data_IF_411873734041
#
_entry.id   IF_411873734041
#
_cell.length_a   1.000
_cell.length_b   1.000
_cell.length_c   1.000
_cell.angle_alpha   90.00
_cell.angle_beta   90.00
_cell.angle_gamma   90.00
#
_symmetry.space_group_name_H-M   'P 1'
#
loop_
_entity.id
_entity.type
_entity.pdbx_description
1 polymer ?
#
# COMPACT_ATOMS: atom_id res chain seq x y z
N UNK A 1 -3.61 25.69 10.53
CA UNK A 1 -2.33 25.03 9.50
C UNK A 1 -1.35 25.97 9.36
N UNK A 2 0.16 26.07 9.44
CA UNK A 2 1.17 26.31 8.87
C UNK A 2 1.22 26.65 7.51
N UNK A 3 2.40 27.48 7.39
CA UNK A 3 2.63 27.39 5.48
C UNK A 3 3.25 26.38 5.05
N UNK A 4 4.15 25.80 5.52
CA UNK A 4 4.96 24.41 5.40
C UNK A 4 3.90 23.49 5.21
N UNK A 5 2.64 23.19 6.17
CA UNK A 5 1.62 22.21 5.67
C UNK A 5 1.11 22.65 4.80
N UNK A 6 0.56 23.31 3.95
CA UNK A 6 -0.24 23.72 2.91
C UNK A 6 0.98 23.36 1.55
N UNK A 7 2.21 23.15 1.71
CA UNK A 7 3.11 22.68 0.23
C UNK A 7 3.13 21.33 0.50
N UNK A 8 3.09 20.59 1.75
CA UNK A 8 3.20 19.13 2.36
C UNK A 8 1.86 18.30 1.46
N UNK A 9 0.42 19.10 1.55
CA UNK A 9 -0.85 19.01 1.20
C UNK A 9 -1.08 19.03 -0.49
N UNK A 10 -0.08 20.09 -1.12
CA UNK A 10 -0.75 20.07 -2.33
C UNK A 10 0.68 19.11 -3.21
N UNK A 11 1.62 18.81 -2.38
CA UNK A 11 2.76 17.74 -3.23
C UNK A 11 1.35 16.58 -3.18
N UNK A 12 0.89 16.03 -1.98
CA UNK A 12 0.25 14.95 -1.66
C UNK A 12 -1.45 14.87 -3.13
N UNK A 13 -1.90 15.56 -2.85
CA UNK A 13 -2.65 15.78 -4.02
C UNK A 13 -2.06 15.85 -5.51
N UNK A 14 -0.72 16.19 -6.20
CA UNK A 14 -0.68 15.88 -7.39
C UNK A 14 0.36 14.62 -6.98
N UNK A 15 1.03 13.98 -6.35
CA UNK A 15 0.97 12.61 -6.14
C UNK A 15 -0.37 12.09 -6.63
N UNK A 16 -1.14 12.23 -6.07
CA UNK A 16 -2.54 11.46 -5.96
C UNK A 16 -3.51 11.46 -7.53
N UNK A 17 -3.08 12.85 -8.59
CA UNK A 17 -3.19 12.91 -9.55
C UNK A 17 -2.24 12.33 -10.65
N UNK A 18 -1.62 11.20 -10.10
CA UNK A 18 -0.69 10.62 -11.06
C UNK A 18 -1.62 9.09 -11.65
N UNK A 19 -2.03 9.55 -12.74
CA UNK A 19 -2.43 8.42 -13.59
C UNK A 19 -1.07 7.81 -14.41
N UNK A 20 -1.22 6.30 -14.16
CA UNK A 20 0.33 5.24 -14.74
C UNK A 20 0.79 5.72 -15.98
N UNK A 21 2.72 5.93 -15.64
CA UNK A 21 3.40 6.32 -16.98
C UNK A 21 3.36 8.06 -16.59
N UNK A 22 3.84 8.58 -15.19
CA UNK A 22 4.41 10.30 -15.17
C UNK A 22 6.13 9.77 -14.70
N UNK A 23 7.07 9.05 -15.05
CA UNK A 23 8.55 8.68 -14.54
C UNK A 23 8.97 10.35 -14.56
N UNK A 24 9.42 11.32 -14.90
CA UNK A 24 9.59 12.39 -14.79
C UNK A 24 9.01 13.91 -13.83
N UNK A 25 7.55 13.62 -13.83
CA UNK A 25 7.06 14.46 -12.98
C UNK A 25 6.63 13.46 -11.59
N UNK A 26 7.19 12.51 -11.32
CA UNK A 26 7.67 11.67 -10.09
C UNK A 26 8.74 12.15 -9.43
N UNK A 27 9.67 11.94 -10.52
CA UNK A 27 11.04 12.57 -10.00
C UNK A 27 11.26 14.05 -9.61
N UNK A 28 10.44 14.64 -10.36
CA UNK A 28 10.05 16.13 -9.66
C UNK A 28 9.47 16.53 -8.47
N UNK A 29 8.50 15.46 -8.35
CA UNK A 29 7.60 15.60 -7.18
C UNK A 29 8.65 14.82 -5.67
N UNK A 30 8.91 14.05 -6.06
CA UNK A 30 10.06 13.44 -5.34
C UNK A 30 11.47 14.10 -4.61
N UNK A 31 11.78 14.60 -5.86
CA UNK A 31 12.65 15.90 -5.21
C UNK A 31 12.31 16.81 -4.28
N UNK A 32 11.31 17.47 -4.81
CA UNK A 32 10.36 18.40 -3.98
C UNK A 32 9.92 17.60 -2.66
N UNK A 33 9.47 16.71 -2.47
CA UNK A 33 8.88 16.06 -1.05
C UNK A 33 10.24 15.64 0.01
N UNK A 34 11.26 15.40 -0.76
CA UNK A 34 12.80 15.07 -0.22
C UNK A 34 13.07 16.33 0.73
N UNK A 35 13.11 17.42 0.36
CA UNK A 35 13.27 18.53 0.52
C UNK A 35 12.32 19.21 1.85
N UNK A 36 11.33 19.04 1.23
CA UNK A 36 10.42 19.39 2.59
C UNK A 36 10.51 18.29 3.95
N UNK A 37 10.29 17.28 3.38
CA UNK A 37 10.98 16.35 4.61
C UNK A 37 12.16 16.77 5.55
N UNK A 38 13.09 16.85 5.05
CA UNK A 38 14.42 17.83 5.25
C UNK A 38 14.36 18.86 6.23
N UNK A 39 13.36 19.62 5.65
CA UNK A 39 13.26 21.03 6.12
C UNK A 39 12.37 21.01 7.09
N UNK A 40 11.62 20.13 7.20
CA UNK A 40 10.25 20.25 8.30
C UNK A 40 10.34 18.08 8.68
N UNK A 41 11.50 17.94 9.49
CA UNK A 41 11.77 16.81 9.70
C UNK A 41 10.90 15.88 10.98
N UNK A 42 9.57 16.72 11.56
CA UNK A 42 8.83 16.60 12.67
C UNK A 42 7.03 16.81 11.52
N UNK A 43 7.50 16.76 10.26
CA UNK A 43 5.74 16.83 9.42
C UNK A 43 5.60 15.29 9.35
N UNK A 44 4.66 15.01 9.41
CA UNK A 44 4.43 13.26 9.60
C UNK A 44 3.86 13.73 8.26
N UNK A 45 2.82 15.08 7.79
CA UNK A 45 2.12 14.78 6.31
C UNK A 45 3.25 14.51 5.45
N UNK A 46 4.45 15.54 5.40
CA UNK A 46 5.60 15.40 4.41
C UNK A 46 6.18 13.97 4.17
N UNK A 47 6.40 13.42 5.60
CA UNK A 47 6.58 11.81 5.77
C UNK A 47 6.34 11.30 5.75
N UNK A 48 4.92 11.15 5.10
CA UNK A 48 4.13 9.62 4.32
C UNK A 48 3.74 10.10 3.54
N UNK A 49 3.87 10.97 2.69
CA UNK A 49 3.41 11.78 1.12
C UNK A 49 5.13 11.14 0.21
N UNK A 50 6.10 11.25 0.97
CA UNK A 50 7.78 11.30 0.66
C UNK A 50 7.63 9.77 0.59
N UNK A 51 7.13 9.57 1.54
CA UNK A 51 7.60 7.75 1.48
C UNK A 51 5.78 6.89 0.62
N UNK A 52 5.45 7.73 0.29
CA UNK A 52 4.46 7.23 -1.05
C UNK A 52 5.11 7.46 -2.08
N UNK A 53 5.79 8.44 -2.40
CA UNK A 53 6.46 8.66 -4.06
C UNK A 53 7.39 8.12 -3.55
N UNK A 54 8.41 7.79 -2.44
CA UNK A 54 9.91 6.63 -2.79
C UNK A 54 9.01 5.25 -3.18
N UNK A 55 7.88 4.82 -2.64
CA UNK A 55 7.13 3.61 -2.91
C UNK A 55 6.39 3.26 -4.68
N UNK A 56 5.94 4.40 -5.13
CA UNK A 56 5.43 4.85 -6.66
C UNK A 56 6.90 4.82 -7.57
N UNK A 57 8.01 5.64 -6.71
CA UNK A 57 9.57 5.52 -7.40
C UNK A 57 9.88 3.95 -7.61
N UNK A 58 9.69 2.74 -7.23
CA UNK A 58 9.89 1.89 -6.58
C UNK A 58 11.23 1.70 -5.79
N UNK A 59 11.80 2.62 -5.12
CA UNK A 59 12.77 2.78 -4.04
C UNK A 59 12.29 2.27 -2.78
N UNK A 60 11.89 0.63 -2.40
CA UNK A 60 11.97 0.02 -1.23
C UNK A 60 12.73 0.38 -0.35
N UNK A 61 13.52 0.40 -0.28
CA UNK A 61 14.62 0.32 0.69
C UNK A 61 14.64 2.17 1.24
N UNK A 62 14.85 2.98 0.58
CA UNK A 62 14.56 4.40 0.79
C UNK A 62 13.00 4.59 1.75
N UNK A 63 11.80 4.03 1.12
CA UNK A 63 10.23 3.78 1.66
C UNK A 63 10.54 3.53 3.03
N UNK A 64 11.25 2.05 3.17
CA UNK A 64 11.34 1.36 4.32
C UNK A 64 11.93 2.44 5.72
N UNK A 65 12.97 2.52 5.30
CA UNK A 65 13.37 3.83 6.04
C UNK A 65 12.46 5.30 6.59
N UNK A 66 11.81 5.62 5.53
CA UNK A 66 11.43 6.95 5.83
C UNK A 66 9.98 6.39 6.61
N UNK A 67 9.32 5.31 6.01
CA UNK A 67 8.04 4.25 6.95
C UNK A 67 8.40 4.27 8.34
N UNK A 68 9.42 3.56 8.39
CA UNK A 68 10.21 3.77 10.30
C UNK A 68 9.87 4.70 11.14
N UNK A 69 10.75 5.54 10.07
CA UNK A 69 10.74 7.12 10.71
C UNK A 69 9.47 8.16 10.66
N UNK A 70 8.53 7.89 9.70
CA UNK A 70 7.21 8.01 9.93
C UNK A 70 6.43 7.34 11.32
N UNK A 71 6.96 6.46 11.23
CA UNK A 71 5.98 5.64 12.39
C UNK A 71 6.63 5.75 14.18
N UNK A 72 8.35 6.43 14.14
CA UNK A 72 8.66 6.98 15.25
C UNK A 72 8.21 8.14 15.34
N UNK A 73 7.86 9.42 14.39
CA UNK A 73 7.04 10.59 14.44
C UNK A 73 5.62 10.38 14.71
N UNK A 74 5.24 9.58 14.53
CA UNK A 74 3.85 9.08 14.64
C UNK A 74 3.43 9.08 16.18
N UNK A 75 4.49 7.98 17.17
CA UNK A 75 4.32 7.36 18.25
C UNK A 75 4.71 8.59 19.25
N UNK A 76 5.56 9.70 18.52
CA UNK A 76 6.09 11.19 19.44
C UNK A 76 4.49 11.73 19.66
N UNK A 77 3.61 12.33 18.82
CA UNK A 77 2.73 13.22 18.20
C UNK A 77 1.63 12.88 19.44
N UNK A 78 0.86 13.62 20.40
CA UNK A 78 0.09 13.37 21.35
C UNK A 78 -1.28 13.35 20.49
N UNK A 79 -1.71 13.55 19.38
CA UNK A 79 -2.99 13.10 18.74
C UNK A 79 -2.12 13.73 17.11
N UNK A 80 -2.60 12.53 16.23
CA UNK A 80 -2.97 12.27 14.58
C UNK A 80 -4.01 12.22 14.43
N UNK A 81 -4.82 13.32 13.51
CA UNK A 81 -5.87 12.63 12.69
C UNK A 81 -6.08 10.94 11.87
N UNK A 82 -6.88 10.29 12.19
CA UNK A 82 -7.31 9.36 11.24
C UNK A 82 -6.88 9.17 9.55
N UNK A 83 -7.25 10.40 9.14
CA UNK A 83 -6.22 10.52 7.92
C UNK A 83 -5.05 10.36 7.34
N UNK A 84 -4.33 10.90 8.67
CA UNK A 84 -2.89 10.88 8.52
C UNK A 84 -2.60 9.52 8.96
N UNK A 85 -3.16 9.07 10.22
CA UNK A 85 -2.76 7.88 10.91
C UNK A 85 -3.57 6.58 9.58
N UNK A 86 -4.38 6.64 8.93
CA UNK A 86 -4.31 5.58 7.93
C UNK A 86 -3.34 5.62 6.27
N UNK A 87 -2.96 6.91 6.39
CA UNK A 87 -1.99 7.27 4.69
C UNK A 87 -0.36 6.64 5.80
N UNK A 88 -0.40 6.59 7.18
CA UNK A 88 0.78 6.12 7.43
C UNK A 88 0.78 4.32 7.57
N UNK A 89 -0.27 4.48 8.32
CA UNK A 89 -0.54 2.79 7.31
C UNK A 89 -0.38 2.12 6.33
N UNK A 90 -0.92 2.94 5.33
CA UNK A 90 -0.71 2.28 4.13
C UNK A 90 0.91 2.44 3.84
N UNK A 91 1.23 3.21 4.36
CA UNK A 91 2.88 3.69 3.88
C UNK A 91 3.64 2.36 4.57
N UNK A 92 3.36 2.18 5.81
CA UNK A 92 3.95 1.19 6.21
C UNK A 92 3.72 -0.16 5.72
N UNK A 93 2.73 -0.85 5.45
CA UNK A 93 2.35 -2.07 4.60
C UNK A 93 2.71 -1.64 3.81
N UNK A 94 2.77 -0.97 2.83
CA UNK A 94 3.81 -0.65 1.44
C UNK A 94 5.06 -0.47 1.42
N UNK A 95 5.84 -0.36 2.52
CA UNK A 95 7.12 -0.28 2.71
C UNK A 95 7.67 -1.90 3.90
N UNK A 96 6.60 -2.85 3.84
CA UNK A 96 6.79 -4.12 4.40
C UNK A 96 6.77 -4.02 6.38
N UNK A 97 6.15 -3.29 6.46
CA UNK A 97 6.06 -2.95 7.71
C UNK A 97 5.16 -3.04 8.37
N UNK A 98 5.08 -4.26 8.27
CA UNK A 98 3.06 -4.59 8.79
C UNK A 98 2.92 -5.02 10.06
N UNK A 99 3.76 -5.20 11.32
CA UNK A 99 3.55 -5.09 12.20
C UNK A 99 3.22 -3.39 12.87
N UNK A 100 4.04 -2.52 12.57
CA UNK A 100 3.82 -1.43 12.62
C UNK A 100 2.54 -0.82 11.95
N UNK A 101 2.40 -1.39 10.83
CA UNK A 101 0.81 -1.02 10.13
C UNK A 101 -0.20 -1.40 11.11
N UNK A 102 -0.26 -2.64 11.71
CA UNK A 102 -1.06 -2.68 12.45
C UNK A 102 -1.30 -2.37 13.36
N UNK A 103 -0.69 -1.85 13.93
CA UNK A 103 -0.49 -1.03 15.28
C UNK A 103 -0.69 0.40 14.74
N UNK A 104 -0.72 1.00 13.51
CA UNK A 104 -1.43 2.10 13.43
C UNK A 104 -2.86 1.60 13.61
N UNK A 105 -3.19 0.43 12.77
CA UNK A 105 -4.67 0.64 12.62
C UNK A 105 -5.41 0.37 13.71
N UNK A 106 -4.89 -0.72 14.77
CA UNK A 106 -5.78 -1.01 15.84
C UNK A 106 -5.39 0.61 16.79
N UNK A 107 -4.36 2.02 16.91
CA UNK A 107 -4.79 2.82 17.16
C UNK A 107 -6.26 3.49 16.85
N UNK A 108 -6.67 3.51 15.42
CA UNK A 108 -8.33 4.27 15.04
C UNK A 108 -8.96 3.50 15.53
N UNK A 109 -9.69 4.15 16.64
CA UNK A 109 -11.25 4.30 16.96
C UNK A 109 -12.25 3.24 15.66
N UNK A 110 -13.45 3.00 16.99
CA UNK A 110 -14.32 2.36 15.95
C UNK A 110 -15.21 3.25 14.91
N UNK A 111 -15.46 4.71 15.35
CA UNK A 111 -15.93 5.35 14.76
C UNK A 111 -15.03 6.09 13.50
N UNK A 112 -13.70 5.78 13.40
CA UNK A 112 -12.35 6.74 13.21
C UNK A 112 -12.97 6.34 11.18
N UNK A 113 -13.61 5.48 10.50
CA UNK A 113 -13.93 5.22 9.35
C UNK A 113 -15.40 5.94 9.05
N UNK A 114 -15.84 6.50 10.07
CA UNK A 114 -17.38 7.00 9.41
C UNK A 114 -16.72 8.38 9.62
N UNK A 115 -16.09 8.89 9.62
CA UNK A 115 -15.60 10.69 9.70
C UNK A 115 -14.68 11.03 7.91
N UNK A 116 -14.61 9.71 7.53
CA UNK A 116 -13.83 9.08 6.21
C UNK A 116 -14.35 9.52 5.19
N UNK A 117 -13.95 10.43 4.09
CA UNK A 117 -14.55 9.84 2.18
C UNK A 117 -14.71 8.77 1.96
N UNK A 118 -15.28 9.09 1.27
CA UNK A 118 -15.03 7.59 0.19
C UNK A 118 -13.86 6.74 -0.10
N UNK A 119 -12.94 7.45 -0.93
CA UNK A 119 -11.73 7.38 -1.21
C UNK A 119 -10.69 6.63 -0.01
N UNK A 120 -10.92 7.19 0.94
CA UNK A 120 -9.96 6.92 2.41
C UNK A 120 -10.73 5.71 3.03
N UNK A 121 -11.91 5.24 2.87
CA UNK A 121 -12.53 4.15 3.63
C UNK A 121 -12.15 2.82 2.18
N UNK A 122 -12.09 3.27 0.97
CA UNK A 122 -11.39 2.57 0.28
C UNK A 122 -9.65 2.18 0.09
N UNK A 123 -9.08 3.46 0.67
CA UNK A 123 -8.30 3.00 1.08
C UNK A 123 -7.70 1.84 2.78
N UNK A 124 -8.83 1.93 3.51
CA UNK A 124 -8.92 1.73 4.69
C UNK A 124 -9.19 -0.45 4.20
N UNK A 125 -9.96 -0.48 3.34
CA UNK A 125 -10.39 -1.75 2.26
C UNK A 125 -8.99 -2.24 1.98
N UNK A 126 -8.52 -1.64 0.98
CA UNK A 126 -7.21 -2.46 0.85
C UNK A 126 -6.48 -2.53 1.61
N UNK A 127 -5.99 -1.99 2.50
CA UNK A 127 -5.29 -2.07 4.09
C UNK A 127 -5.06 -3.38 4.36
N UNK A 128 -6.70 -3.95 4.59
CA UNK A 128 -7.52 -4.53 5.26
C UNK A 128 -7.29 -5.78 4.23
N UNK A 129 -7.37 -5.92 3.01
CA UNK A 129 -7.43 -7.08 2.15
C UNK A 129 -5.96 -7.37 2.24
N UNK A 130 -4.68 -6.02 2.25
CA UNK A 130 -3.59 -6.56 2.37
C UNK A 130 -2.66 -7.53 3.08
N UNK A 131 -2.83 -7.29 4.43
CA UNK A 131 -2.38 -7.24 5.92
C UNK A 131 -2.72 -8.52 6.68
N UNK A 132 -4.18 -9.03 5.95
CA UNK A 132 -4.94 -9.81 6.50
C UNK A 132 -6.25 -9.38 7.50
N UNK A 133 -6.08 -7.71 7.94
CA UNK A 133 -6.60 -7.17 8.69
C UNK A 133 -8.50 -7.45 8.66
N UNK A 134 -9.36 -7.89 7.83
CA UNK A 134 -10.38 -8.17 7.22
C UNK A 134 -11.38 -8.11 8.64
N UNK A 135 -10.87 -8.80 9.80
CA UNK A 135 -11.67 -8.51 10.62
C UNK A 135 -12.30 -6.93 11.06
N UNK A 136 -10.57 -6.50 11.32
CA UNK A 136 -10.93 -4.82 11.95
C UNK A 136 -11.89 -4.19 10.77
N UNK A 137 -11.65 -4.17 9.40
CA UNK A 137 -12.24 -3.40 8.75
C UNK A 137 -13.84 -4.29 9.02
N UNK A 138 -14.05 -5.00 8.82
CA UNK A 138 -15.56 -5.50 8.84
C UNK A 138 -16.22 -5.14 10.44
N UNK A 139 -15.46 -5.04 11.16
CA UNK A 139 -15.64 -4.60 12.67
C UNK A 139 -16.13 -3.35 12.53
N UNK A 140 -16.07 -1.84 11.33
CA UNK A 140 -16.12 -0.82 10.64
C UNK A 140 -16.41 -0.44 10.09
N UNK A 141 -16.82 -1.34 9.21
CA UNK A 141 -17.31 -0.99 7.63
C UNK A 141 -17.88 -2.79 7.01
N UNK A 142 -18.94 -3.30 7.81
CA UNK A 142 -19.52 -4.76 7.63
C UNK A 142 -20.03 -4.53 5.61
N UNK A 143 -20.61 -3.48 5.68
CA UNK A 143 -21.31 -3.68 4.37
C UNK A 143 -20.48 -2.83 3.47
N UNK A 144 -19.10 -3.03 3.28
CA UNK A 144 -18.49 -2.21 2.01
C UNK A 144 -18.31 -3.66 1.34
N UNK A 145 -18.45 -3.30 -0.46
CA UNK A 145 -18.15 -3.88 -1.56
C UNK A 145 -17.00 -5.33 -1.76
N UNK A 146 -16.12 -4.49 -0.58
CA UNK A 146 -14.63 -5.75 -0.94
C UNK A 146 -15.38 -6.74 0.28
N UNK A 147 -15.91 -6.88 1.02
CA UNK A 147 -16.01 -7.75 2.23
C UNK A 147 -16.76 -8.68 1.34
N UNK A 148 -17.92 -8.42 0.62
CA UNK A 148 -19.22 -8.96 -0.10
C UNK A 148 -18.56 -9.97 -1.06
N UNK A 149 -17.80 -9.39 -1.73
CA UNK A 149 -16.98 -10.07 -2.95
C UNK A 149 -16.03 -11.24 -2.18
N UNK A 150 -15.81 -10.87 -1.29
CA UNK A 150 -14.05 -11.54 -0.65
C UNK A 150 -15.49 -13.03 0.33
N UNK A 151 -16.40 -13.21 0.64
CA UNK A 151 -17.43 -13.71 1.25
C UNK A 151 -18.02 -14.57 0.27
N UNK A 152 -18.61 -13.99 -0.84
CA UNK A 152 -18.93 -14.66 -2.32
C UNK A 152 -17.91 -15.23 -2.56
N UNK A 153 -16.48 -14.96 -2.89
CA UNK A 153 -15.59 -15.97 -3.31
C UNK A 153 -15.21 -17.06 -2.62
N UNK A 154 -15.52 -16.63 -1.25
CA UNK A 154 -15.08 -17.96 -0.26
C UNK A 154 -13.28 -17.47 -0.25
N UNK A 155 -12.75 -15.69 0.24
CA UNK A 155 -11.43 -16.04 0.50
C UNK A 155 -11.29 -15.36 1.58
N UNK A 156 -12.22 -15.56 2.30
CA UNK A 156 -12.03 -14.91 3.58
C UNK A 156 -11.29 -15.59 4.61
N UNK A 157 -11.65 -17.38 4.84
CA UNK A 157 -11.02 -18.38 5.61
C UNK A 157 -9.83 -18.47 5.17
N UNK A 158 -8.89 -18.20 6.09
CA UNK A 158 -7.56 -17.99 5.75
C UNK A 158 -6.27 -17.43 5.11
N UNK A 159 -7.33 -15.87 4.37
CA UNK A 159 -7.27 -14.84 3.86
C UNK A 159 -5.68 -14.34 4.36
N UNK A 160 -5.84 -14.21 5.94
CA UNK A 160 -4.57 -13.75 6.48
C UNK A 160 -3.50 -14.35 6.10
N UNK A 161 -3.76 -15.57 6.73
CA UNK A 161 -2.75 -16.55 6.79
C UNK A 161 -1.80 -16.41 4.69
N UNK A 162 -2.45 -16.80 4.35
CA UNK A 162 -2.07 -16.17 2.94
C UNK A 162 -1.30 -14.81 2.65
N UNK A 163 -2.07 -13.89 3.21
CA UNK A 163 -1.11 -12.80 2.57
C UNK A 163 -0.12 -12.27 3.78
N UNK A 164 0.43 -13.31 5.02
CA UNK A 164 1.82 -13.22 5.30
C UNK A 164 2.66 -14.73 4.85
N UNK A 165 1.76 -15.63 4.35
CA UNK A 165 2.93 -16.12 3.23
C UNK A 165 3.22 -15.58 1.65
N UNK A 166 2.60 -14.48 1.25
CA UNK A 166 2.76 -13.59 0.04
C UNK A 166 3.72 -12.54 0.82
N UNK A 167 4.24 -11.75 1.98
CA UNK A 167 4.83 -10.74 2.42
C UNK A 167 6.03 -11.73 3.06
N UNK A 168 5.59 -13.06 3.56
CA UNK A 168 7.53 -12.98 3.77
C UNK A 168 7.99 -13.71 2.14
N UNK A 169 7.36 -14.45 1.13
CA UNK A 169 8.00 -14.64 0.20
C UNK A 169 8.45 -12.96 -0.55
N UNK A 170 7.95 -12.34 -1.03
CA UNK A 170 8.24 -10.82 -1.26
C UNK A 170 9.48 -10.42 -0.08
N UNK A 171 9.63 -10.37 1.08
CA UNK A 171 10.59 -9.95 1.89
C UNK A 171 10.54 -8.39 2.09
N UNK A 172 11.56 -7.92 1.51
CA UNK A 172 11.69 -6.22 1.65
C UNK A 172 11.98 -5.09 -0.12
N UNK A 173 11.37 -6.41 -0.97
CA UNK A 173 11.79 -6.17 -2.44
C UNK A 173 10.59 -5.41 -2.90
N UNK A 174 9.35 -5.53 -1.81
CA UNK A 174 8.40 -4.95 -2.65
C UNK A 174 7.86 -3.26 -1.75
N UNK A 175 7.57 -2.61 -2.14
CA UNK A 175 7.57 -1.15 -1.86
C UNK A 175 6.13 -0.87 -2.34
N UNK A 176 4.51 -1.07 -2.50
CA UNK A 176 3.73 -0.38 -3.07
C UNK A 176 2.72 -2.38 -3.34
N UNK A 177 1.32 -1.83 -2.63
CA UNK A 177 0.34 -2.54 -3.17
C UNK A 177 -0.86 -2.40 -3.08
N UNK A 178 -2.11 -2.46 -4.31
CA UNK A 178 -3.22 -1.94 -4.56
C UNK A 178 -4.30 -3.52 -4.23
N UNK A 179 -4.90 -3.05 -3.95
CA UNK A 179 -6.23 -4.18 -3.94
C UNK A 179 -7.05 -3.19 -4.54
N UNK A 180 -8.15 -4.28 -5.51
CA UNK A 180 -9.04 -3.22 -6.19
C UNK A 180 -10.10 -4.72 -6.67
N UNK A 181 -10.79 -4.75 -6.77
CA UNK A 181 -12.23 -5.56 -7.61
C UNK A 181 -12.36 -5.21 -9.16
N UNK A 182 -11.38 -6.05 -10.19
CA UNK A 182 -11.42 -5.82 -11.62
C UNK A 182 -12.32 -6.63 -12.06
N UNK A 183 -13.23 -6.06 -12.94
CA UNK A 183 -14.06 -6.40 -13.84
C UNK A 183 -13.73 -7.15 -15.04
N UNK A 184 -13.47 -8.26 -15.68
CA UNK A 184 -13.19 -9.15 -16.49
C UNK A 184 -13.62 -8.46 -18.16
N UNK A 185 -14.97 -8.68 -18.03
CA UNK A 185 -15.93 -8.84 -18.83
C UNK A 185 -17.71 -9.15 -18.34
N UNK A 186 -17.73 -8.14 -17.38
CA UNK A 186 -18.96 -8.21 -17.19
C UNK A 186 -19.68 -8.85 -16.18
N UNK A 187 -19.24 -9.72 -15.98
CA UNK A 187 -19.64 -11.18 -15.60
C UNK A 187 -18.61 -12.20 -14.40
N UNK A 188 -17.53 -11.48 -15.02
CA UNK A 188 -15.94 -12.24 -13.69
C UNK A 188 -15.30 -11.37 -13.27
N UNK A 189 -15.65 -10.96 -11.47
CA UNK A 189 -15.08 -10.09 -11.24
C UNK A 189 -13.97 -10.87 -10.58
N UNK A 190 -12.85 -10.04 -10.27
CA UNK A 190 -10.87 -10.89 -9.67
C UNK A 190 -10.94 -9.95 -8.91
N UNK A 191 -10.32 -10.25 -7.45
CA UNK A 191 -9.48 -9.54 -7.32
C UNK A 191 -8.02 -9.22 -7.20
N UNK A 192 -7.92 -7.66 -8.01
CA UNK A 192 -6.59 -7.91 -8.49
C UNK A 192 -5.55 -7.07 -7.68
N UNK A 193 -4.32 -8.13 -7.07
CA UNK A 193 -3.30 -7.55 -6.23
C UNK A 193 -2.25 -7.30 -7.23
N UNK A 194 -1.94 -6.13 -6.98
CA UNK A 194 -0.69 -5.14 -7.36
C UNK A 194 0.36 -5.13 -6.66
N UNK A 195 1.91 -5.36 -7.08
CA UNK A 195 2.88 -5.13 -6.48
C UNK A 195 3.85 -4.09 -7.27
N UNK A 196 4.50 -3.38 -6.27
CA UNK A 196 5.45 -2.33 -6.90
C UNK A 196 7.06 -2.66 -6.04
N UNK A 197 7.89 -3.12 -6.91
CA UNK A 197 9.02 -3.52 -6.95
C UNK A 197 10.78 -2.73 -6.87
N UNK A 198 11.25 -2.83 -5.97
CA UNK A 198 12.61 -2.51 -6.29
C UNK A 198 13.81 -3.01 -7.59
N UNK A 199 12.87 -4.00 -7.91
CA UNK A 199 13.54 -4.58 -8.98
C UNK A 199 14.06 -3.84 -10.42
N UNK A 200 15.48 -4.41 -10.44
CA UNK A 200 16.48 -3.64 -11.26
C UNK A 200 16.54 -3.73 -12.87
N UNK A 201 15.73 -5.09 -12.99
CA UNK A 201 15.65 -6.01 -14.50
C UNK A 201 14.39 -6.29 -14.31
N UNK A 202 13.62 -6.41 -15.51
CA UNK A 202 12.60 -7.39 -15.88
C UNK A 202 12.65 -8.80 -15.55
N UNK A 203 14.04 -9.64 -15.75
CA UNK A 203 13.98 -11.01 -15.51
C UNK A 203 13.88 -11.19 -13.64
N UNK A 204 14.04 -9.90 -12.55
CA UNK A 204 14.08 -10.16 -11.34
C UNK A 204 12.14 -9.83 -10.93
N UNK A 205 11.66 -8.85 -11.75
CA UNK A 205 10.17 -9.01 -12.25
C UNK A 205 9.84 -10.24 -12.26
N UNK A 206 10.04 -10.80 -13.52
CA UNK A 206 9.36 -12.45 -13.57
C UNK A 206 9.76 -13.10 -12.57
N UNK A 207 11.43 -13.30 -12.09
CA UNK A 207 11.05 -14.19 -10.57
C UNK A 207 10.90 -14.52 -9.54
N UNK A 208 10.41 -12.54 -9.49
CA UNK A 208 9.13 -12.25 -8.17
C UNK A 208 7.98 -12.91 -8.61
N UNK A 209 7.60 -12.97 -10.04
CA UNK A 209 6.05 -13.21 -10.17
C UNK A 209 6.31 -14.27 -10.18
N UNK A 210 6.88 -15.31 -10.43
CA UNK A 210 6.93 -16.84 -10.29
C UNK A 210 6.51 -16.95 -8.79
N UNK A 211 7.70 -16.44 -8.00
CA UNK A 211 7.85 -17.13 -6.23
C UNK A 211 6.13 -16.87 -5.72
N UNK A 212 5.62 -15.54 -6.09
CA UNK A 212 4.18 -15.11 -5.66
C UNK A 212 3.18 -16.26 -6.23
N UNK A 213 3.37 -16.69 -7.24
CA UNK A 213 2.72 -17.67 -8.11
C UNK A 213 3.01 -19.31 -6.76
N UNK A 214 4.16 -19.60 -6.91
CA UNK A 214 4.38 -20.99 -6.13
C UNK A 214 3.81 -20.58 -4.80
N UNK A 215 4.12 -19.75 -4.35
CA UNK A 215 3.69 -19.57 -2.74
C UNK A 215 2.29 -20.10 -2.85
N UNK A 216 1.07 -19.03 -3.46
CA UNK A 216 0.07 -19.64 -3.37
C UNK A 216 -0.82 -20.89 -3.78
N UNK A 217 0.37 -21.20 -4.75
CA UNK A 217 0.06 -23.05 -4.50
C UNK A 217 -0.22 -23.91 -3.47
N UNK A 218 0.96 -23.42 -3.07
CA UNK A 218 1.83 -24.05 -1.17
C UNK A 218 0.64 -23.99 -0.44
N UNK A 219 -0.19 -23.41 -0.34
CA UNK A 219 -0.91 -22.56 0.92
C UNK A 219 -2.14 -23.72 1.09
N UNK A 220 -2.54 -24.30 1.96
CA UNK A 220 -3.89 -25.39 1.95
C UNK A 220 -5.28 -24.90 1.49
N UNK A 221 -5.86 -25.50 0.39
CA UNK A 221 -7.04 -24.77 0.01
C UNK A 221 -6.75 -24.48 -1.31
N UNK A 222 -5.56 -24.24 -1.66
CA UNK A 222 -5.03 -23.72 -2.84
C UNK A 222 -4.84 -24.63 -3.91
N UNK A 223 -5.36 -23.87 -5.37
CA UNK A 223 -5.16 -23.56 -6.92
C UNK A 223 -5.96 -23.63 -7.84
N UNK A 224 -7.23 -24.58 -7.83
CA UNK A 224 -8.12 -24.26 -8.25
C UNK A 224 -9.32 -23.14 -7.93
N UNK A 225 -9.09 -22.68 -6.48
CA UNK A 225 -10.31 -21.63 -6.08
C UNK A 225 -9.51 -20.01 -5.96
N UNK A 226 -8.07 -20.35 -6.38
CA UNK A 226 -7.47 -18.86 -6.30
C UNK A 226 -6.99 -18.94 -7.71
N UNK A 227 -7.21 -19.52 -8.59
CA UNK A 227 -6.45 -19.61 -9.93
C UNK A 227 -7.86 -19.09 -11.07
N UNK A 228 -7.84 -17.95 -10.83
CA UNK A 228 -8.44 -17.31 -11.39
C UNK A 228 -10.52 -16.25 -11.11
N UNK A 229 -10.07 -16.24 -10.06
CA UNK A 229 -10.26 -15.19 -8.41
C UNK A 229 -9.82 -14.02 -8.05
N UNK A 230 -8.42 -14.31 -8.09
CA UNK A 230 -7.32 -13.74 -7.66
C UNK A 230 -6.17 -13.02 -9.15
N UNK A 231 -5.95 -12.11 -9.74
CA UNK A 231 -4.77 -11.93 -9.81
C UNK A 231 -4.18 -10.94 -9.31
N UNK A 232 -2.51 -11.37 -9.42
CA UNK A 232 -0.87 -10.69 -9.55
C UNK A 232 -0.69 -9.80 -10.46
N UNK A 233 0.03 -8.96 -9.87
CA UNK A 233 0.67 -8.22 -11.32
C UNK A 233 1.86 -7.85 -10.24
N UNK A 234 2.77 -7.85 -11.30
CA UNK A 234 4.28 -7.42 -10.09
C UNK A 234 4.62 -6.44 -11.18
N UNK A 235 4.81 -4.78 -10.82
CA UNK A 235 5.58 -3.76 -11.95
C UNK A 235 6.46 -3.54 -11.39
N UNK A 236 7.13 -3.61 -12.68
CA UNK A 236 8.65 -2.73 -12.33
C UNK A 236 8.08 -0.82 -11.85
N UNK A 237 9.43 -0.37 -11.19
CA UNK A 237 9.18 0.95 -10.62
C UNK A 237 8.65 1.97 -11.91
N UNK A 238 7.77 2.64 -11.44
CA UNK A 238 7.40 3.97 -12.71
C UNK A 238 8.18 5.00 -13.17
N UNK A 239 9.76 4.89 -12.30
CA UNK A 239 10.99 5.71 -12.97
C UNK A 239 11.64 4.47 -13.85
N UNK A 240 11.64 4.88 -14.84
CA UNK A 240 12.63 3.79 -15.96
C UNK A 240 13.59 3.02 -15.11
N UNK A 241 13.63 1.94 -15.22
CA UNK A 241 14.83 0.85 -15.10
C UNK A 241 16.25 1.85 -15.10
N UNK A 242 16.21 1.88 -16.11
CA UNK A 242 18.02 2.62 -16.97
C UNK A 242 18.24 4.11 -15.70
N UNK A 243 16.91 4.63 -15.55
CA UNK A 243 16.81 5.99 -14.87
C UNK A 243 17.23 5.45 -13.13
N UNK A 244 17.25 4.56 -12.56
CA UNK A 244 17.05 4.17 -10.81
C UNK A 244 18.95 3.89 -10.53
N UNK A 245 19.54 3.65 -11.43
CA UNK A 245 21.32 3.37 -11.64
C UNK A 245 21.64 4.76 -11.19
N UNK A 246 22.91 4.66 -10.01
CA UNK A 246 23.19 6.31 -9.91
C UNK A 246 24.48 6.05 -11.36
#
# INVERSE_FOLDING_TARGET
>A
MTLPALKSVALHKRLQSFEAHHGSLLAEVLHELAQEAAREPRNLIASTTYNNALVLAGKAREARAEAARGFELWRSLPAVSPEISLNLAAGLGDAGLVVQAKRVLASLDERALGELDAARVEIAAQIAVRHGELEWFAARRPDHPMLEFLARHELVEGWQARQSAIEAALGERVSSFGASIVGIDGVHDRLALYYWTDADSYAEIDQLQDQLLDVLEGVPGGSSHLIGRVVFTVYGPEIPLEELRP
#
